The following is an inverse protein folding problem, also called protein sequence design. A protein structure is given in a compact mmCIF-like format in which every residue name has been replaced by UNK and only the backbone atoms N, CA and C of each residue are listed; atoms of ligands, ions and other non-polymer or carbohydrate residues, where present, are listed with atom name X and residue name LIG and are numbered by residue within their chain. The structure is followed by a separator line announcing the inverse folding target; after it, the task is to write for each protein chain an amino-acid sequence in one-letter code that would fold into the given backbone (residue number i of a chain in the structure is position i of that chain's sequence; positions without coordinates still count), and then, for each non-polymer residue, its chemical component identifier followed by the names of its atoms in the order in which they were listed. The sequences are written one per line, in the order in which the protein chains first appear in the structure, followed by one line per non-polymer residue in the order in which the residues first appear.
data_IF_822382031195
#
_entry.id   IF_822382031195
#
_cell.length_a   1.000
_cell.length_b   1.000
_cell.length_c   1.000
_cell.angle_alpha   90.00
_cell.angle_beta   90.00
_cell.angle_gamma   90.00
#
_symmetry.space_group_name_H-M   'P 1'
#
loop_
_entity.id
_entity.type
_entity.pdbx_description
1 polymer ?
#
# COMPACT_ATOMS: atom_id res chain seq x y z
N UNK A 1 10.77 16.66 -1.57
CA UNK A 1 9.59 15.19 -1.79
C UNK A 1 10.77 14.61 -2.39
N UNK A 2 11.14 14.90 -3.99
CA UNK A 2 11.77 13.66 -4.61
C UNK A 2 12.96 12.83 -3.87
N UNK A 3 14.03 13.54 -3.24
CA UNK A 3 14.80 13.19 -2.32
C UNK A 3 13.95 11.62 -1.11
N UNK A 4 13.37 12.48 -0.45
CA UNK A 4 12.47 11.42 0.41
C UNK A 4 11.97 10.29 -0.37
N UNK A 5 11.12 10.12 -1.67
CA UNK A 5 10.52 8.97 -2.50
C UNK A 5 12.07 8.41 -2.84
N UNK A 6 13.59 8.91 -3.10
CA UNK A 6 14.53 8.41 -3.47
C UNK A 6 14.95 7.55 -2.21
N UNK A 7 14.94 7.76 -0.85
CA UNK A 7 15.24 7.51 0.27
C UNK A 7 14.02 5.72 0.74
N UNK A 8 13.11 5.94 0.54
CA UNK A 8 11.87 5.27 0.51
C UNK A 8 12.19 3.94 -0.48
N UNK A 9 12.56 4.32 -1.53
CA UNK A 9 12.94 3.87 -2.94
C UNK A 9 14.17 2.69 -2.43
N UNK A 10 14.99 3.11 -1.75
CA UNK A 10 16.07 2.17 -1.31
C UNK A 10 16.04 1.39 -0.33
N UNK A 11 14.60 1.80 0.59
CA UNK A 11 14.57 0.82 1.66
C UNK A 11 13.71 -0.05 1.13
N UNK A 12 13.06 0.09 0.22
CA UNK A 12 12.00 -1.05 -0.14
C UNK A 12 12.91 -2.00 -0.93
N UNK A 13 13.78 -1.10 -1.82
CA UNK A 13 14.46 -2.07 -2.54
C UNK A 13 15.42 -3.35 -2.06
N UNK A 14 16.24 -2.65 -0.37
CA UNK A 14 16.60 -3.69 0.57
C UNK A 14 15.66 -4.62 0.94
N UNK A 15 14.59 -4.39 1.37
CA UNK A 15 13.54 -5.51 2.00
C UNK A 15 13.44 -6.26 0.97
N UNK A 16 12.88 -5.70 -0.49
CA UNK A 16 12.43 -6.80 -1.10
C UNK A 16 13.69 -7.39 -1.66
N UNK A 17 14.60 -7.21 -1.92
CA UNK A 17 16.49 -7.75 -1.82
C UNK A 17 16.14 -9.22 -0.97
N UNK A 18 15.79 -8.44 0.66
CA UNK A 18 16.25 -9.69 1.65
C UNK A 18 14.98 -10.71 1.31
N UNK A 19 13.69 -10.09 1.25
CA UNK A 19 12.87 -11.39 0.40
C UNK A 19 12.71 -12.27 -0.74
N UNK A 20 13.56 -11.61 -1.73
CA UNK A 20 13.99 -12.36 -2.82
C UNK A 20 15.23 -13.47 -2.05
N UNK A 21 16.66 -13.31 -0.98
CA UNK A 21 17.48 -14.23 -0.53
C UNK A 21 17.22 -15.32 -0.10
N UNK A 22 15.87 -14.71 0.55
CA UNK A 22 15.21 -15.58 1.79
C UNK A 22 14.14 -16.71 1.08
N UNK A 23 13.73 -15.86 -0.15
CA UNK A 23 12.30 -16.66 -0.64
C UNK A 23 12.26 -18.70 -0.94
N UNK A 24 13.43 -18.85 -0.83
CA UNK A 24 13.94 -20.52 -1.19
C UNK A 24 14.46 -21.34 0.44
N UNK A 25 14.44 -20.44 1.52
CA UNK A 25 14.43 -20.74 2.82
C UNK A 25 13.18 -20.70 3.91
N UNK A 26 12.36 -21.92 3.13
CA UNK A 26 11.33 -22.58 3.78
C UNK A 26 12.13 -23.89 5.10
N UNK A 27 11.62 -23.23 6.29
CA UNK A 27 11.62 -24.24 7.22
C UNK A 27 10.63 -24.75 7.70
N UNK A 28 10.78 -26.50 7.15
CA UNK A 28 9.15 -27.64 7.39
C UNK A 28 8.01 -27.49 7.62
N UNK A 29 7.70 -25.66 6.82
CA UNK A 29 6.15 -24.86 7.15
C UNK A 29 5.66 -25.50 5.66
N UNK A 30 4.35 -25.07 5.46
CA UNK A 30 3.56 -24.91 4.33
C UNK A 30 3.99 -24.56 3.36
N UNK A 31 3.94 -24.99 1.83
CA UNK A 31 4.80 -24.43 1.33
C UNK A 31 3.57 -22.85 0.73
N UNK A 32 4.02 -21.84 0.52
CA UNK A 32 3.23 -20.28 0.36
C UNK A 32 2.08 -20.49 -0.83
N UNK A 33 2.26 -21.38 -2.30
CA UNK A 33 1.33 -21.62 -2.46
C UNK A 33 0.11 -22.48 -2.42
N UNK A 34 0.17 -22.79 -1.42
CA UNK A 34 -1.33 -23.82 -0.70
C UNK A 34 -2.03 -22.42 0.25
N UNK A 35 -1.57 -21.20 0.47
CA UNK A 35 -2.31 -20.31 1.68
C UNK A 35 -2.45 -18.78 0.86
N UNK A 36 -1.87 -18.66 -0.31
CA UNK A 36 -2.20 -17.58 -0.80
C UNK A 36 -3.46 -17.46 -1.58
N UNK A 37 -4.48 -16.46 -0.92
CA UNK A 37 -5.92 -16.99 -2.37
C UNK A 37 -5.58 -15.45 -2.90
N UNK A 38 -4.34 -15.44 -4.44
CA UNK A 38 -4.48 -14.87 -5.26
C UNK A 38 -5.66 -14.50 -5.79
N UNK A 39 -6.88 -14.65 -5.92
CA UNK A 39 -8.09 -13.88 -6.14
C UNK A 39 -8.62 -12.78 -5.36
N UNK A 40 -8.50 -12.91 -3.94
CA UNK A 40 -8.47 -12.03 -3.06
C UNK A 40 -7.83 -10.47 -3.06
N UNK A 41 -6.23 -11.28 -3.29
CA UNK A 41 -5.41 -10.08 -2.70
C UNK A 41 -5.11 -9.17 -4.32
N UNK A 42 -5.32 -9.76 -5.72
CA UNK A 42 -5.63 -9.45 -6.75
C UNK A 42 -6.39 -8.13 -6.42
N UNK A 43 -7.87 -8.49 -6.20
CA UNK A 43 -9.04 -7.49 -6.00
C UNK A 43 -8.56 -6.53 -5.20
N UNK A 44 -7.69 -6.76 -4.22
CA UNK A 44 -7.66 -5.89 -2.90
C UNK A 44 -6.54 -4.50 -3.63
N UNK A 45 -5.53 -5.45 -4.49
CA UNK A 45 -4.64 -4.56 -5.36
C UNK A 45 -4.73 -3.88 -6.38
N UNK A 46 -6.24 -4.37 -7.18
CA UNK A 46 -7.14 -3.38 -8.53
C UNK A 46 -7.87 -2.41 -7.31
N UNK A 47 -8.13 -2.34 -6.55
CA UNK A 47 -8.86 -1.32 -5.53
C UNK A 47 -8.13 -0.60 -5.16
N UNK A 48 -6.44 -0.81 -4.72
CA UNK A 48 -5.70 0.28 -4.54
C UNK A 48 -5.41 1.39 -5.76
N UNK A 49 -5.18 0.51 -6.80
CA UNK A 49 -5.10 0.72 -7.74
C UNK A 49 -5.63 2.14 -8.67
N UNK A 50 -7.09 1.53 -7.92
CA UNK A 50 -8.41 2.40 -8.86
C UNK A 50 -8.48 3.73 -7.82
N UNK A 51 -7.78 3.48 -6.21
CA UNK A 51 -7.49 4.36 -5.27
C UNK A 51 -6.61 5.69 -6.21
N UNK A 52 -5.80 5.52 -6.10
CA UNK A 52 -4.48 6.28 -6.98
C UNK A 52 -5.31 6.99 -8.07
N UNK A 53 -6.14 6.74 -8.91
CA UNK A 53 -7.16 7.34 -10.15
C UNK A 53 -7.53 8.79 -9.08
N UNK A 54 -8.77 7.77 -8.38
CA UNK A 54 -9.80 9.15 -7.81
C UNK A 54 -8.28 10.30 -6.53
N UNK A 55 -7.31 10.18 -6.63
CA UNK A 55 -6.15 10.90 -6.12
C UNK A 55 -5.91 11.89 -6.85
N UNK A 56 -5.93 11.70 -8.32
CA UNK A 56 -5.74 12.19 -9.26
C UNK A 56 -6.96 13.62 -9.89
N UNK A 57 -8.13 12.74 -9.55
CA UNK A 57 -9.53 13.43 -9.90
C UNK A 57 -9.43 13.97 -8.69
N UNK A 58 -9.29 14.25 -7.83
CA UNK A 58 -9.15 14.83 -6.35
C UNK A 58 -8.32 16.30 -6.43
N UNK A 59 -7.07 16.00 -7.19
CA UNK A 59 -6.03 17.10 -7.43
C UNK A 59 -6.92 18.08 -8.77
N UNK A 60 -7.38 17.15 -9.62
CA UNK A 60 -7.98 18.21 -10.74
C UNK A 60 -9.22 19.16 -10.41
N UNK A 61 -10.06 18.41 -9.45
CA UNK A 61 -11.21 19.13 -8.99
C UNK A 61 -10.63 20.33 -8.38
N UNK A 62 -9.84 20.41 -7.60
CA UNK A 62 -9.15 21.83 -6.55
C UNK A 62 -8.54 22.41 -7.28
N UNK A 63 -7.85 22.13 -8.52
CA UNK A 63 -7.54 23.03 -9.71
C UNK A 63 -8.49 23.43 -10.33
N UNK A 64 -9.62 23.02 -10.34
CA UNK A 64 -10.93 23.62 -10.84
C UNK A 64 -11.34 24.70 -9.99
N UNK A 65 -11.02 24.40 -8.82
CA UNK A 65 -11.56 25.23 -7.61
C UNK A 65 -13.26 24.58 -7.05
N UNK A 66 -13.25 23.07 -7.39
CA UNK A 66 -14.66 22.60 -7.10
C UNK A 66 -14.25 21.59 -5.81
N UNK A 67 -14.03 22.83 -4.72
CA UNK A 67 -13.93 22.12 -3.31
C UNK A 67 -15.25 20.75 -2.68
N UNK A 68 -15.95 20.79 -3.48
CA UNK A 68 -17.25 19.67 -3.27
C UNK A 68 -16.47 18.50 -3.55
N UNK A 69 -16.01 18.18 -5.47
CA UNK A 69 -15.62 17.26 -5.53
C UNK A 69 -14.35 16.77 -5.01
N UNK A 70 -13.47 18.11 -4.95
CA UNK A 70 -12.01 17.73 -4.06
C UNK A 70 -12.39 16.65 -2.74
N UNK A 71 -13.42 16.85 -1.95
CA UNK A 71 -13.76 16.13 -0.81
C UNK A 71 -14.55 14.76 -1.06
N UNK A 72 -15.27 14.92 -1.87
CA UNK A 72 -15.64 13.54 -2.30
C UNK A 72 -14.23 12.58 -2.75
N UNK A 73 -13.81 13.09 -3.56
CA UNK A 73 -12.59 12.51 -3.97
C UNK A 73 -11.75 11.80 -3.03
N UNK A 74 -11.03 12.67 -2.36
CA UNK A 74 -10.18 12.59 -0.75
C UNK A 74 -10.66 11.31 -0.11
N UNK A 75 -11.86 11.59 0.04
CA UNK A 75 -12.91 10.59 1.11
C UNK A 75 -12.87 9.06 0.15
N UNK A 76 -13.07 9.22 -1.30
CA UNK A 76 -13.01 8.17 -1.96
C UNK A 76 -11.64 7.33 -1.79
N UNK A 77 -10.36 7.82 -1.83
CA UNK A 77 -9.24 7.55 -2.03
C UNK A 77 -8.85 7.17 -0.60
N UNK A 78 -9.58 7.75 0.29
CA UNK A 78 -8.73 7.39 2.03
C UNK A 78 -10.10 6.17 2.44
N UNK A 79 -11.15 6.05 1.86
CA UNK A 79 -12.09 4.72 2.02
C UNK A 79 -11.40 3.11 1.38
N UNK A 80 -11.35 3.32 0.08
CA UNK A 80 -10.83 2.22 -1.23
C UNK A 80 -8.92 2.48 -0.27
N UNK A 81 -8.09 2.91 0.19
CA UNK A 81 -6.87 2.87 1.44
C UNK A 81 -7.00 1.75 2.44
N UNK A 82 -7.88 1.99 3.03
CA UNK A 82 -8.62 1.68 4.48
C UNK A 82 -9.13 0.36 3.94
N UNK A 83 -9.84 0.05 2.99
CA UNK A 83 -10.64 -0.98 2.57
C UNK A 83 -9.38 -2.58 2.46
N UNK A 84 -8.18 -1.77 1.76
CA UNK A 84 -7.04 -2.56 1.48
C UNK A 84 -6.09 -2.67 2.49
N UNK A 85 -5.94 -2.11 3.38
CA UNK A 85 -5.61 -2.19 5.04
C UNK A 85 -6.20 -3.28 5.77
N UNK A 86 -7.45 -3.58 5.40
CA UNK A 86 -8.51 -4.61 6.30
C UNK A 86 -8.47 -5.65 4.93
N UNK A 87 -8.06 -5.26 4.14
CA UNK A 87 -7.52 -7.21 2.72
C UNK A 87 -6.46 -7.48 4.08
N UNK A 88 -4.94 -6.46 4.27
CA UNK A 88 -3.88 -7.13 4.31
C UNK A 88 -4.29 -7.59 5.48
N UNK A 89 -4.82 -7.15 6.99
CA UNK A 89 -5.31 -7.26 8.30
C UNK A 89 -5.56 -9.22 8.41
N UNK A 90 -6.72 -8.93 7.65
CA UNK A 90 -7.38 -10.09 7.55
C UNK A 90 -6.47 -11.08 6.93
N UNK A 91 -5.83 -11.41 6.16
CA UNK A 91 -4.59 -12.11 5.14
C UNK A 91 -3.69 -12.25 6.62
N UNK A 92 -3.04 -11.47 7.04
CA UNK A 92 -2.10 -11.71 8.32
C UNK A 92 -2.64 -12.50 9.01
N UNK A 93 -4.22 -11.88 9.50
CA UNK A 93 -4.66 -12.85 10.39
C UNK A 93 -5.36 -14.51 10.15
N UNK A 94 -5.51 -14.66 8.85
CA UNK A 94 -5.44 -15.95 8.38
C UNK A 94 -4.14 -16.92 8.29
N UNK A 95 -3.06 -16.29 7.76
CA UNK A 95 -1.59 -16.57 7.68
C UNK A 95 -1.08 -17.12 9.29
N UNK A 96 -1.23 -16.52 10.44
CA UNK A 96 -1.17 -16.49 11.92
C UNK A 96 -1.68 -17.62 12.33
N UNK A 97 -3.18 -17.81 12.23
CA UNK A 97 -4.27 -19.25 12.13
C UNK A 97 -3.50 -20.21 11.51
N UNK A 98 -2.99 -20.09 10.57
CA UNK A 98 -2.68 -21.16 9.80
C UNK A 98 -1.49 -21.98 10.33
N UNK A 99 -0.57 -21.05 10.80
CA UNK A 99 1.09 -21.38 11.40
C UNK A 99 2.18 -20.70 10.94
N UNK A 100 1.83 -19.84 10.00
CA UNK A 100 2.75 -18.71 9.24
C UNK A 100 2.96 -17.37 10.37
N UNK A 101 4.03 -17.55 11.19
CA UNK A 101 4.07 -16.72 12.10
C UNK A 101 5.52 -16.05 11.06
N UNK A 102 5.59 -14.88 12.40
CA UNK A 102 6.50 -14.04 12.22
C UNK A 102 7.89 -14.38 12.55
N UNK A 103 8.27 -15.88 13.42
CA UNK A 103 9.00 -16.47 13.89
C UNK A 103 8.96 -17.77 13.48
N UNK A 104 8.75 -18.14 12.54
CA UNK A 104 8.06 -19.69 12.08
C UNK A 104 9.43 -19.84 10.96
N UNK A 105 9.59 -18.84 9.94
CA UNK A 105 11.10 -19.07 9.45
C UNK A 105 11.29 -17.75 9.02
N UNK A 106 12.33 -18.15 8.45
CA UNK A 106 13.43 -16.42 7.35
C UNK A 106 11.92 -16.35 6.33
N UNK A 107 11.95 -16.73 5.86
CA UNK A 107 10.73 -16.47 4.69
C UNK A 107 9.63 -15.59 5.28
N UNK A 108 9.05 -15.59 6.22
CA UNK A 108 7.61 -15.91 6.58
C UNK A 108 8.11 -14.52 7.45
N UNK A 109 9.54 -14.20 8.32
CA UNK A 109 9.86 -12.96 9.26
C UNK A 109 10.21 -11.73 7.96
N UNK A 110 11.10 -12.13 6.63
CA UNK A 110 10.88 -11.12 5.68
C UNK A 110 9.41 -10.70 4.85
N UNK A 111 8.42 -11.77 4.66
CA UNK A 111 7.51 -11.45 4.45
C UNK A 111 6.55 -10.04 5.13
N UNK A 112 6.33 -10.70 6.08
CA UNK A 112 5.42 -9.83 7.32
C UNK A 112 6.25 -8.51 7.84
N UNK A 113 7.69 -8.66 7.53
CA UNK A 113 8.14 -7.15 7.40
C UNK A 113 8.18 -6.25 6.18
N UNK A 114 8.27 -6.94 5.35
CA UNK A 114 8.20 -5.81 3.92
C UNK A 114 6.78 -5.75 3.37
N UNK A 115 5.92 -6.84 3.70
CA UNK A 115 4.33 -6.04 3.90
C UNK A 115 3.66 -5.32 5.00
N UNK A 116 4.43 -5.46 6.07
CA UNK A 116 3.41 -4.84 7.32
C UNK A 116 4.61 -3.24 7.48
N UNK A 117 5.51 -3.35 6.47
CA UNK A 117 6.07 -1.92 6.48
C UNK A 117 5.64 -0.55 5.69
N UNK A 118 5.07 -1.35 4.05
CA UNK A 118 4.25 -1.11 3.21
C UNK A 118 2.71 -1.02 3.70
N UNK A 119 2.18 -1.85 4.23
CA UNK A 119 0.73 -1.46 5.46
C UNK A 119 1.08 -0.45 6.07
N UNK A 120 2.16 0.44 6.96
CA UNK A 120 2.59 1.10 7.63
C UNK A 120 2.65 2.56 6.65
N UNK A 121 3.09 2.56 5.77
CA UNK A 121 3.04 3.54 4.53
C UNK A 121 2.12 3.80 4.27
N UNK A 122 0.83 2.79 3.61
CA UNK A 122 -0.49 3.30 3.32
C UNK A 122 -1.05 4.08 4.36
N UNK A 123 -0.75 3.03 6.07
CA UNK A 123 -2.08 3.61 6.80
C UNK A 123 -1.67 5.34 7.57
N UNK A 124 -0.20 5.84 7.00
CA UNK A 124 0.17 6.82 6.97
C UNK A 124 -0.15 7.70 6.19
N UNK A 125 -0.15 7.00 5.08
CA UNK A 125 -1.29 7.95 3.79
C UNK A 125 -2.46 8.10 4.16
N UNK A 126 -3.39 7.38 4.53
CA UNK A 126 -4.82 7.84 5.20
C UNK A 126 -4.91 8.52 6.29
N UNK A 127 -4.08 8.45 6.95
CA UNK A 127 -3.73 9.72 7.72
C UNK A 127 -3.52 11.07 7.30
N UNK A 128 -2.77 11.31 6.10
CA UNK A 128 -2.53 12.57 5.42
C UNK A 128 -3.49 12.91 4.34
N UNK A 129 -3.90 11.56 4.07
CA UNK A 129 -5.42 11.83 3.53
C UNK A 129 -6.49 12.66 3.93
N UNK A 130 -6.73 12.45 5.31
CA UNK A 130 -7.70 12.55 6.16
C UNK A 130 -7.49 14.12 6.48
N UNK A 131 -6.28 14.22 7.13
CA UNK A 131 -5.72 15.61 7.01
C UNK A 131 -6.08 16.68 6.58
N UNK A 132 -6.18 16.72 4.54
CA UNK A 132 -6.33 17.18 3.81
C UNK A 132 -7.82 17.37 3.76
N UNK A 133 -8.56 16.32 4.15
CA UNK A 133 -10.22 16.39 3.88
C UNK A 133 -10.62 16.80 5.27
N UNK A 134 -10.10 17.23 5.94
CA UNK A 134 -10.23 18.00 7.41
C UNK A 134 -9.87 19.53 7.21
N UNK A 135 -8.87 19.70 6.47
CA UNK A 135 -8.01 20.95 6.28
C UNK A 135 -9.54 21.80 5.27
N UNK A 136 -9.57 20.46 4.37
CA UNK A 136 -10.68 21.25 2.91
C UNK A 136 -11.98 21.61 3.58
N UNK A 137 -12.72 20.87 4.91
CA UNK A 137 -13.58 21.13 5.67
C UNK A 137 -13.80 22.64 6.47
N UNK A 138 -12.67 23.04 6.99
CA UNK A 138 -12.43 24.13 7.75
C UNK A 138 -12.10 25.67 6.94
N UNK A 139 -11.97 25.64 5.51
CA UNK A 139 -12.28 26.22 3.89
C UNK A 139 -10.40 26.77 3.99
N UNK A 140 -9.53 26.47 4.64
CA UNK A 140 -8.48 26.14 4.68
C UNK A 140 -7.50 25.93 3.21
N UNK A 141 -8.22 24.82 2.55
CA UNK A 141 -7.49 24.08 1.64
C UNK A 141 -8.38 25.00 0.20
N UNK A 142 -7.49 25.98 -0.07
CA UNK A 142 -7.72 27.01 -1.10
C UNK A 142 -6.81 26.17 -1.93
N UNK A 143 -6.80 27.19 -3.22
CA UNK A 143 -5.99 26.72 -4.84
C UNK A 143 -4.76 27.20 -4.78
N UNK A 144 -4.04 28.04 -3.86
CA UNK A 144 -2.64 28.04 -2.98
C UNK A 144 -2.29 26.91 -2.77
N UNK A 145 -3.05 26.31 -1.75
CA UNK A 145 -2.44 24.53 -1.52
C UNK A 145 -2.49 23.38 -2.38
N UNK A 146 -3.13 23.89 -3.40
CA UNK A 146 -2.75 22.78 -4.45
C UNK A 146 -1.38 22.15 -4.34
N UNK A 147 -0.19 22.72 -4.21
CA UNK A 147 1.06 22.00 -4.24
C UNK A 147 1.02 20.97 -2.94
N UNK A 148 0.27 21.36 -1.64
CA UNK A 148 0.25 20.41 -0.41
C UNK A 148 -0.36 19.08 -1.22
N UNK A 149 -1.84 19.53 -1.87
CA UNK A 149 -2.14 18.38 -2.38
C UNK A 149 -1.48 17.67 -3.28
N UNK A 150 -0.51 18.01 -4.05
CA UNK A 150 0.07 17.44 -4.64
C UNK A 150 0.67 16.15 -4.67
N UNK A 151 2.37 17.10 -3.67
CA UNK A 151 2.83 16.38 -2.53
C UNK A 151 2.61 15.13 -1.92
N UNK A 152 1.27 15.29 -1.27
CA UNK A 152 0.49 13.98 -0.64
C UNK A 152 0.06 13.05 -1.77
N UNK A 153 -0.49 13.19 -2.88
CA UNK A 153 -0.46 12.90 -4.23
C UNK A 153 0.50 12.00 -4.83
N UNK A 154 1.47 12.86 -4.71
CA UNK A 154 2.83 12.26 -5.10
C UNK A 154 3.15 10.93 -3.92
N UNK A 155 3.41 11.38 -2.56
CA UNK A 155 3.31 9.98 -1.97
C UNK A 155 2.52 9.04 -1.62
N UNK A 156 1.42 8.73 -2.20
CA UNK A 156 0.08 7.72 -2.50
C UNK A 156 0.59 7.39 -3.66
N UNK A 157 0.55 7.61 -4.68
CA UNK A 157 1.30 7.34 -6.10
C UNK A 157 2.61 6.30 -5.73
N UNK A 158 3.37 7.07 -4.89
CA UNK A 158 4.54 5.77 -4.71
C UNK A 158 4.50 4.92 -3.86
N UNK A 159 3.61 4.79 -2.82
CA UNK A 159 2.93 4.10 -2.15
C UNK A 159 2.34 2.84 -3.19
N UNK A 160 1.46 3.07 -4.10
CA UNK A 160 0.76 2.09 -4.95
C UNK A 160 1.42 1.52 -6.07
N UNK A 161 2.82 2.01 -6.42
CA UNK A 161 3.82 2.31 -7.28
C UNK A 161 4.30 0.28 -6.34
N UNK A 162 5.25 0.97 -5.09
CA UNK A 162 5.88 -0.16 -4.33
C UNK A 162 4.90 -1.42 -4.02
N UNK A 163 3.47 -1.15 -3.90
CA UNK A 163 2.67 -2.10 -3.83
C UNK A 163 2.50 -2.86 -4.72
N UNK A 164 2.51 -2.40 -6.10
CA UNK A 164 2.75 -3.26 -7.45
C UNK A 164 4.34 -4.59 -7.80
N UNK A 165 5.37 -3.77 -7.45
CA UNK A 165 6.52 -4.65 -7.51
C UNK A 165 5.99 -5.85 -5.84
N UNK A 166 5.77 -5.55 -4.88
CA UNK A 166 5.55 -6.10 -3.68
C UNK A 166 4.61 -7.42 -4.77
N UNK A 167 3.50 -6.80 -5.01
CA UNK A 167 2.39 -7.65 -5.31
C UNK A 167 2.63 -8.81 -6.62
N UNK A 168 4.01 -8.36 -7.39
CA UNK A 168 4.29 -9.32 -8.64
C UNK A 168 5.45 -9.87 -7.81
N UNK A 169 6.18 -9.61 -7.01
CA UNK A 169 7.51 -10.33 -6.55
C UNK A 169 7.09 -11.63 -5.78
N UNK A 170 6.03 -11.28 -4.64
CA UNK A 170 5.72 -12.25 -3.78
C UNK A 170 3.92 -13.21 -4.25
N UNK A 171 3.37 -12.67 -4.95
CA UNK A 171 2.26 -13.11 -5.41
C UNK A 171 1.86 -14.26 -6.58
N UNK A 172 2.70 -12.88 -7.69
CA UNK A 172 2.84 -13.73 -9.39
C UNK A 172 3.74 -14.74 -9.44
N UNK A 173 5.13 -14.12 -9.05
CA UNK A 173 6.21 -14.61 -9.19
C UNK A 173 6.10 -16.42 -8.50
N UNK A 174 5.89 -17.48 -9.37
CA UNK A 174 5.84 -19.08 -8.88
C UNK A 174 6.99 -19.00 -7.68
N UNK A 175 6.86 -19.86 -6.60
CA UNK A 175 7.44 -20.42 -5.29
C UNK A 175 8.40 -21.56 -6.44
N UNK A 176 9.84 -21.63 -6.53
CA UNK A 176 10.30 -22.55 -7.24
C UNK A 176 9.38 -23.85 -6.28
N UNK A 177 9.19 -24.58 -7.02
CA UNK A 177 8.18 -26.18 -7.02
C UNK A 177 9.65 -26.52 -6.41
N UNK A 178 9.68 -27.40 -5.06
CA UNK A 178 10.17 -28.99 -4.75
C UNK A 178 10.23 -29.91 -5.80
#
# INVERSE_FOLDING_TARGET
MWVFLGSECLLFGGLISTYLIYRSRFADGPAPGDIFDIPFTSVSSFVLLMSSLTMVLSLSSLQRGDYRNTRLWLLTTALLGALFIGGQVYEFTTFLREGLGYSTSPFSSAFFTLTGFHGVHVSIGIVMLMSLYVSSMRGNLKRESSETLEIVGLYWHFVDVVWIFIFTVIYLVPSPTS
#
